data_IF_148689221903
#
_entry.id   IF_148689221903
#
_cell.length_a   1.000
_cell.length_b   1.000
_cell.length_c   1.000
_cell.angle_alpha   90.00
_cell.angle_beta   90.00
_cell.angle_gamma   90.00
#
_symmetry.space_group_name_H-M   'P 1'
#
loop_
_entity.id
_entity.type
_entity.pdbx_description
1 polymer ?
#
# COMPACT_ATOMS: atom_id res chain seq x y z
N UNK A 1 -5.94 -15.72 3.06
CA UNK A 1 -4.90 -16.84 3.27
C UNK A 1 -4.92 -17.55 4.70
N UNK A 2 -4.54 -16.57 5.54
CA UNK A 2 -3.98 -16.83 6.77
C UNK A 2 -5.23 -16.98 7.85
N UNK A 3 -6.63 -16.48 7.53
CA UNK A 3 -7.63 -17.02 8.44
C UNK A 3 -8.17 -18.19 8.18
N UNK A 4 -8.24 -18.84 7.10
CA UNK A 4 -8.61 -19.57 6.65
C UNK A 4 -7.41 -21.03 6.93
N UNK A 5 -5.84 -20.98 6.73
CA UNK A 5 -5.28 -22.08 7.27
C UNK A 5 -5.04 -22.32 8.60
N UNK A 6 -5.54 -21.08 9.56
CA UNK A 6 -5.61 -21.33 10.85
C UNK A 6 -6.89 -21.36 11.40
N UNK A 7 -7.90 -21.58 10.59
CA UNK A 7 -9.35 -22.16 10.80
C UNK A 7 -8.98 -23.62 10.68
N UNK A 8 -8.66 -24.03 9.62
CA UNK A 8 -8.47 -25.40 9.22
C UNK A 8 -7.33 -25.68 9.95
N UNK A 9 -6.23 -25.52 10.28
CA UNK A 9 -5.36 -25.83 11.53
C UNK A 9 -5.85 -26.35 12.90
N UNK A 10 -6.90 -25.73 13.53
CA UNK A 10 -7.71 -26.10 14.56
C UNK A 10 -8.71 -27.62 14.67
N UNK A 11 -9.23 -27.78 13.16
CA UNK A 11 -9.88 -28.63 12.98
C UNK A 11 -9.45 -30.50 12.83
N UNK A 12 -9.87 -31.42 13.56
CA UNK A 12 -9.06 -32.54 13.62
C UNK A 12 -7.95 -32.85 14.89
N UNK A 13 -8.54 -32.03 16.08
CA UNK A 13 -7.23 -32.90 16.76
C UNK A 13 -8.38 -33.98 17.72
N UNK A 14 -7.30 -34.73 17.18
CA UNK A 14 -8.07 -36.28 17.70
C UNK A 14 -7.80 -37.18 16.86
N UNK A 15 -8.70 -38.06 17.22
CA UNK A 15 -8.90 -39.67 16.17
C UNK A 15 -9.71 -39.15 15.02
N UNK A 16 -10.94 -38.42 15.14
CA UNK A 16 -11.48 -37.95 14.14
C UNK A 16 -10.88 -37.13 13.25
N UNK A 17 -11.10 -37.22 12.05
CA UNK A 17 -10.76 -36.40 10.77
C UNK A 17 -11.76 -34.92 11.21
N UNK A 18 -11.15 -33.79 11.14
CA UNK A 18 -11.64 -32.41 10.79
C UNK A 18 -12.36 -32.12 9.62
N UNK A 19 -13.44 -31.42 9.76
CA UNK A 19 -13.77 -30.51 8.17
C UNK A 19 -14.28 -29.31 8.42
N UNK A 20 -13.67 -28.63 7.61
CA UNK A 20 -13.92 -27.00 7.71
C UNK A 20 -14.48 -26.56 6.11
N UNK A 21 -15.74 -25.99 6.19
CA UNK A 21 -16.11 -25.52 5.50
C UNK A 21 -15.81 -24.08 5.36
N UNK A 22 -15.48 -23.69 4.14
CA UNK A 22 -15.78 -22.52 3.67
C UNK A 22 -16.88 -21.85 2.43
N UNK A 23 -17.33 -20.56 3.08
CA UNK A 23 -18.25 -20.27 1.80
C UNK A 23 -17.92 -18.55 1.35
N UNK A 24 -17.53 -18.63 0.12
CA UNK A 24 -17.20 -17.42 -0.47
C UNK A 24 -17.79 -17.29 -1.43
N UNK A 25 -18.02 -16.28 -1.72
CA UNK A 25 -19.20 -15.26 -3.35
C UNK A 25 -18.40 -15.59 -4.38
N UNK A 26 -16.66 -16.06 -4.13
CA UNK A 26 -16.04 -16.38 -5.36
C UNK A 26 -14.93 -17.26 -4.68
N UNK A 27 -15.32 -18.51 -5.01
CA UNK A 27 -14.88 -19.88 -4.49
C UNK A 27 -13.68 -20.34 -5.26
N UNK A 28 -13.95 -19.61 -6.43
CA UNK A 28 -12.67 -20.24 -7.86
C UNK A 28 -11.77 -19.31 -7.55
N UNK A 29 -11.66 -18.28 -6.24
CA UNK A 29 -10.44 -17.75 -6.25
C UNK A 29 -9.24 -18.36 -5.73
N UNK A 30 -7.81 -18.15 -6.56
CA UNK A 30 -7.14 -18.90 -6.11
C UNK A 30 -6.22 -18.46 -4.84
N UNK A 31 -6.45 -17.72 -3.69
CA UNK A 31 -6.06 -17.38 -2.45
C UNK A 31 -7.04 -18.59 -1.72
N UNK A 32 -8.30 -18.81 -1.92
CA UNK A 32 -9.25 -19.58 -1.21
C UNK A 32 -8.73 -21.28 -1.60
N UNK A 33 -8.44 -21.24 -2.89
CA UNK A 33 -8.31 -22.85 -3.47
C UNK A 33 -6.96 -23.31 -3.25
N UNK A 34 -5.20 -22.36 -2.88
CA UNK A 34 -4.44 -22.96 -2.10
C UNK A 34 -4.31 -22.50 -0.56
N UNK A 35 -5.82 -21.60 -0.21
CA UNK A 35 -5.96 -22.33 1.74
C UNK A 35 -6.35 -23.36 1.81
N UNK A 36 -7.51 -23.48 1.08
CA UNK A 36 -8.26 -24.62 1.63
C UNK A 36 -7.33 -25.98 1.60
N UNK A 37 -6.68 -26.37 0.52
CA UNK A 37 -5.16 -27.17 0.06
C UNK A 37 -4.61 -27.01 0.78
N UNK A 38 -3.96 -26.21 2.43
CA UNK A 38 -3.07 -26.17 2.76
C UNK A 38 -1.75 -25.40 1.92
N UNK A 39 -1.37 -25.20 0.79
CA UNK A 39 -0.15 -25.17 -0.02
C UNK A 39 0.29 -23.85 -0.18
N UNK A 40 0.72 -23.39 1.14
CA UNK A 40 1.19 -22.30 1.78
C UNK A 40 2.15 -21.72 0.60
N UNK A 41 3.32 -22.62 0.30
CA UNK A 41 4.46 -22.31 -0.64
C UNK A 41 4.45 -21.65 -2.53
N UNK A 42 2.78 -22.82 -2.59
CA UNK A 42 2.47 -22.55 -3.73
C UNK A 42 1.53 -20.43 -3.83
N UNK A 43 1.15 -20.95 -2.62
CA UNK A 43 0.54 -19.23 -2.25
C UNK A 43 1.58 -18.09 -2.54
N UNK A 44 2.64 -18.05 -1.91
CA UNK A 44 3.67 -17.03 -1.76
C UNK A 44 4.65 -16.98 -3.21
N UNK A 45 4.15 -17.94 -3.85
CA UNK A 45 4.87 -17.96 -5.01
C UNK A 45 3.81 -16.87 -6.33
N UNK A 46 3.00 -17.34 -6.15
CA UNK A 46 2.26 -17.05 -6.97
C UNK A 46 1.68 -15.04 -6.63
N UNK A 47 1.85 -15.13 -4.94
CA UNK A 47 1.82 -13.49 -4.81
C UNK A 47 2.99 -12.78 -4.78
N UNK A 48 4.13 -13.60 -4.89
CA UNK A 48 5.58 -12.73 -5.37
C UNK A 48 5.82 -12.60 -6.86
N UNK A 49 5.14 -13.75 -7.66
CA UNK A 49 4.95 -13.09 -9.20
C UNK A 49 3.84 -11.59 -9.71
N UNK A 50 3.01 -11.79 -8.86
CA UNK A 50 1.86 -10.82 -9.07
C UNK A 50 2.45 -9.74 -8.22
N UNK A 51 3.45 -9.31 -7.25
CA UNK A 51 3.90 -8.42 -6.48
C UNK A 51 5.31 -7.62 -7.56
N UNK A 52 6.12 -9.26 -7.98
CA UNK A 52 7.01 -8.42 -9.11
C UNK A 52 6.72 -8.19 -10.19
N UNK A 53 5.23 -8.20 -11.28
CA UNK A 53 4.89 -7.57 -12.51
C UNK A 53 4.34 -6.26 -11.85
N UNK A 54 4.00 -5.77 -10.62
CA UNK A 54 3.42 -4.43 -10.78
C UNK A 54 4.17 -3.15 -10.01
N UNK A 55 5.73 -4.49 -9.70
CA UNK A 55 7.03 -3.58 -9.09
C UNK A 55 5.77 -3.16 -7.31
N UNK A 56 5.83 -4.11 -6.34
CA UNK A 56 5.11 -4.38 -5.43
C UNK A 56 6.09 -4.35 -4.29
N UNK A 57 6.38 -3.95 -2.90
CA UNK A 57 7.25 -5.07 -2.22
C UNK A 57 7.04 -6.24 -1.65
N UNK A 58 8.13 -6.89 -1.78
CA UNK A 58 9.74 -6.36 -1.63
C UNK A 58 10.54 -6.53 -3.21
N UNK A 59 10.17 -5.92 -4.41
CA UNK A 59 10.66 -5.62 -5.36
C UNK A 59 11.18 -3.91 -5.42
N UNK A 60 10.37 -3.50 -4.88
CA UNK A 60 10.17 -1.89 -4.93
C UNK A 60 10.15 -1.57 -3.64
N UNK A 61 10.12 -0.25 -3.27
CA UNK A 61 10.23 0.87 -2.10
C UNK A 61 9.12 1.18 -2.73
N UNK A 62 8.47 1.66 -1.21
CA UNK A 62 6.97 2.81 -1.76
C UNK A 62 6.92 3.02 -0.72
N UNK A 63 6.66 4.72 -1.04
CA UNK A 63 6.31 5.66 0.15
C UNK A 63 5.35 6.51 -0.32
N UNK A 64 3.79 6.48 0.81
CA UNK A 64 2.64 7.33 0.68
C UNK A 64 2.98 8.46 1.31
N UNK A 65 2.65 9.86 0.88
CA UNK A 65 2.30 10.60 1.51
C UNK A 65 0.85 11.24 0.94
N UNK A 66 0.01 11.45 2.28
CA UNK A 66 -1.63 11.47 2.35
C UNK A 66 -1.59 12.89 3.33
N UNK A 67 -1.81 13.79 2.73
CA UNK A 67 -2.83 14.85 3.43
C UNK A 67 -4.43 14.42 4.13
N UNK A 68 -4.54 15.00 4.74
CA UNK A 68 -5.55 14.84 5.87
C UNK A 68 -6.07 15.93 6.05
N UNK A 69 -7.36 16.73 6.24
CA UNK A 69 -7.59 18.13 6.69
C UNK A 69 -9.27 18.32 6.10
N UNK A 70 -9.85 19.20 7.35
CA UNK A 70 -10.96 19.25 7.78
C UNK A 70 -11.88 20.42 6.28
N UNK A 71 -10.96 20.41 5.29
CA UNK A 71 -11.72 21.79 4.73
C UNK A 71 -11.12 21.14 3.07
N UNK A 72 -11.75 20.14 2.34
CA UNK A 72 -11.70 19.71 1.25
C UNK A 72 -10.84 20.46 0.26
N UNK A 73 -11.26 21.47 -0.33
CA UNK A 73 -9.95 22.60 -0.73
C UNK A 73 -8.98 23.37 -0.57
N UNK A 74 -8.51 22.94 0.95
CA UNK A 74 -7.20 23.22 1.66
C UNK A 74 -6.45 22.02 1.38
N UNK A 75 -7.17 20.94 1.21
CA UNK A 75 -6.40 19.21 0.91
C UNK A 75 -6.20 19.27 -0.60
N UNK A 76 -7.33 19.73 -1.24
CA UNK A 76 -6.14 19.78 -2.71
C UNK A 76 -5.34 20.77 -2.87
N UNK A 77 -5.82 21.92 -2.41
CA UNK A 77 -4.57 23.22 -2.79
C UNK A 77 -3.19 22.42 -2.48
N UNK A 78 -2.69 21.86 -1.36
CA UNK A 78 -1.62 21.51 -1.30
C UNK A 78 -1.41 20.34 -1.26
N UNK A 79 -2.29 19.62 -1.68
CA UNK A 79 -1.51 18.46 -2.34
C UNK A 79 -1.27 18.43 -3.77
N UNK A 80 -1.55 19.66 -4.41
CA UNK A 80 -1.14 20.44 -5.29
C UNK A 80 0.33 21.19 -5.94
N UNK A 81 0.24 21.80 -4.77
CA UNK A 81 1.43 22.01 -3.99
C UNK A 81 3.02 21.53 -4.07
N UNK A 82 2.29 19.99 -3.21
CA UNK A 82 3.68 19.29 -3.37
C UNK A 82 3.70 18.50 -4.87
N UNK A 83 2.72 18.56 -5.77
CA UNK A 83 2.42 17.71 -6.87
C UNK A 83 3.24 19.03 -8.07
N UNK A 84 3.23 20.06 -7.97
CA UNK A 84 3.72 21.08 -8.55
C UNK A 84 5.40 21.16 -7.92
N UNK A 85 5.80 21.19 -7.02
CA UNK A 85 7.31 21.02 -6.63
C UNK A 85 7.98 20.11 -6.76
N UNK A 86 7.49 18.85 -7.94
CA UNK A 86 7.89 17.89 -8.65
C UNK A 86 8.66 18.88 -9.84
N UNK A 87 9.91 18.81 -10.22
CA UNK A 87 10.56 19.51 -11.25
C UNK A 87 10.57 18.05 -12.31
N UNK A 88 11.17 17.40 -11.59
CA UNK A 88 11.86 16.04 -12.57
C UNK A 88 12.03 14.98 -11.21
N UNK A 89 11.43 13.59 -12.36
CA UNK A 89 11.28 12.72 -11.41
C UNK A 89 12.62 11.81 -11.67
N UNK A 90 13.50 11.19 -10.59
CA UNK A 90 14.50 10.63 -11.05
C UNK A 90 14.37 9.13 -11.62
N UNK A 91 15.02 8.55 -12.33
CA UNK A 91 15.15 7.28 -12.90
C UNK A 91 14.59 6.08 -12.06
N UNK A 92 13.57 5.50 -12.56
CA UNK A 92 13.43 4.02 -11.70
C UNK A 92 12.29 4.42 -10.52
N UNK A 93 11.76 5.79 -10.58
CA UNK A 93 10.96 6.17 -9.32
C UNK A 93 9.59 6.52 -10.15
N UNK A 94 8.66 5.91 -10.01
CA UNK A 94 7.50 6.13 -10.25
C UNK A 94 6.38 6.94 -9.06
N UNK A 95 5.26 7.94 -9.97
CA UNK A 95 4.46 8.92 -9.05
C UNK A 95 2.92 8.13 -9.56
N UNK A 96 2.09 7.51 -8.61
CA UNK A 96 0.67 7.53 -8.60
C UNK A 96 -0.52 8.36 -7.70
N UNK A 97 -0.94 8.69 -8.61
CA UNK A 97 -1.75 10.41 -8.05
C UNK A 97 -1.30 11.37 -8.50
N UNK A 98 -1.51 12.75 -7.79
CA UNK A 98 -2.11 13.02 -6.55
C UNK A 98 -4.17 12.31 -6.77
N UNK A 99 -4.28 11.78 -5.76
CA UNK A 99 -5.94 11.07 -6.03
C UNK A 99 -6.81 10.95 -4.46
N UNK A 100 -7.65 10.93 -4.41
CA UNK A 100 -8.38 10.51 -3.03
C UNK A 100 -8.36 9.06 -2.58
N UNK A 101 -8.32 9.20 -1.33
CA UNK A 101 -7.77 7.91 -0.29
C UNK A 101 -9.40 7.12 -1.17
N UNK A 102 -9.17 5.71 -0.70
CA UNK A 102 -10.62 5.21 -0.77
C UNK A 102 -11.48 5.67 -0.32
N UNK A 103 -11.26 5.69 0.80
CA UNK A 103 -12.48 6.89 1.74
C UNK A 103 -11.90 8.01 1.85
N UNK A 104 -12.50 8.84 0.97
CA UNK A 104 -12.31 10.45 0.57
C UNK A 104 -12.37 10.97 1.91
N UNK A 105 -13.40 10.56 2.67
CA UNK A 105 -13.78 11.57 4.44
C UNK A 105 -13.77 10.46 5.06
N UNK A 106 -12.85 10.67 6.54
CA UNK A 106 -12.60 9.71 7.50
C UNK A 106 -12.72 10.67 8.84
N UNK A 107 -13.60 10.71 9.91
CA UNK A 107 -13.90 11.42 11.05
C UNK A 107 -13.32 13.07 10.55
N UNK A 108 -14.36 13.15 9.74
CA UNK A 108 -14.72 14.64 9.40
C UNK A 108 -13.17 15.51 8.52
N UNK A 109 -12.36 14.12 8.24
CA UNK A 109 -11.44 14.73 6.98
C UNK A 109 -11.33 13.93 5.98
N UNK A 110 -10.86 15.11 5.37
CA UNK A 110 -11.20 14.53 3.45
C UNK A 110 -9.17 14.25 3.34
N UNK A 111 -9.30 13.06 2.44
CA UNK A 111 -7.94 12.56 2.38
C UNK A 111 -7.62 12.53 1.20
N UNK A 112 -6.58 12.73 0.90
CA UNK A 112 -5.36 12.51 -0.35
C UNK A 112 -4.59 11.93 -0.64
N UNK A 113 -3.99 11.17 -1.66
CA UNK A 113 -2.59 10.96 -1.44
C UNK A 113 -2.03 10.97 -2.93
N UNK A 114 -0.79 10.83 -2.72
CA UNK A 114 0.26 10.67 -3.76
C UNK A 114 1.02 9.32 -3.34
N UNK A 115 1.64 8.21 -4.16
CA UNK A 115 2.22 7.03 -4.07
C UNK A 115 3.44 7.52 -5.00
N UNK A 116 4.90 7.07 -4.29
CA UNK A 116 5.83 7.02 -5.10
C UNK A 116 6.37 5.34 -4.62
N UNK A 117 6.73 4.91 -5.96
CA UNK A 117 7.46 3.11 -6.05
C UNK A 117 9.04 3.43 -6.58
N UNK A 118 9.83 3.17 -5.64
CA UNK A 118 11.20 3.10 -6.88
C UNK A 118 11.33 1.53 -6.51
N UNK A 119 12.03 1.61 -7.43
CA UNK A 119 12.35 -0.11 -7.93
C UNK A 119 14.08 -0.70 -7.33
N UNK A 120 13.59 -1.57 -7.04
CA UNK A 120 15.23 -1.55 -6.08
C UNK A 120 16.25 -2.42 -7.20
N UNK A 121 15.98 -2.34 -7.81
CA UNK A 121 17.56 -2.57 -9.09
C UNK A 121 18.09 -0.94 -9.52
N UNK A 122 16.96 0.08 -9.15
CA UNK A 122 17.97 1.60 -8.95
C UNK A 122 18.07 2.16 -8.09
N UNK A 123 17.46 1.61 -6.65
CA UNK A 123 17.49 1.88 -5.25
C UNK A 123 17.70 1.10 -4.33
N UNK A 124 18.55 0.10 -3.85
CA UNK A 124 18.41 -1.08 -3.01
C UNK A 124 18.19 -1.02 -2.31
N UNK A 125 18.61 -0.01 -1.34
CA UNK A 125 18.82 0.34 0.12
C UNK A 125 17.30 1.75 0.19
N UNK A 126 16.69 2.18 -0.91
CA UNK A 126 15.24 3.44 -1.02
C UNK A 126 16.16 4.81 -0.13
N UNK A 127 17.40 4.97 0.13
CA UNK A 127 17.81 5.89 -0.17
C UNK A 127 17.43 7.34 -0.83
N UNK A 128 17.57 6.90 -2.68
CA UNK A 128 17.18 7.88 -3.32
C UNK A 128 15.44 8.22 -3.23
N UNK A 129 14.87 7.04 -3.02
CA UNK A 129 13.59 7.51 -2.62
C UNK A 129 13.43 8.48 -1.25
N UNK A 130 13.97 8.18 -0.57
CA UNK A 130 14.25 9.12 0.46
C UNK A 130 14.64 10.18 0.45
N UNK A 131 15.38 10.37 -0.29
CA UNK A 131 15.90 11.79 -0.58
C UNK A 131 15.30 12.84 -1.63
N UNK A 132 14.43 12.15 -2.30
CA UNK A 132 13.33 12.69 -3.46
C UNK A 132 12.10 13.01 -2.74
N UNK A 133 11.84 12.27 -1.87
CA UNK A 133 10.52 12.68 -1.36
C UNK A 133 10.93 13.95 -0.27
N UNK A 134 11.65 13.54 0.63
CA UNK A 134 11.84 14.89 1.61
C UNK A 134 12.31 16.04 0.93
N UNK A 135 13.21 16.10 -0.43
CA UNK A 135 13.37 17.36 -0.99
C UNK A 135 11.84 17.89 -1.78
N UNK A 136 11.02 17.09 -2.04
CA UNK A 136 9.10 17.34 -2.49
C UNK A 136 8.81 18.12 -1.04
N UNK A 137 8.78 17.64 0.15
CA UNK A 137 8.27 18.04 1.08
C UNK A 137 8.77 19.15 1.68
N UNK A 138 10.15 19.48 1.80
CA UNK A 138 10.85 20.81 2.05
C UNK A 138 10.74 21.80 1.15
N UNK A 139 10.77 21.43 -0.75
CA UNK A 139 10.37 22.64 -1.40
C UNK A 139 9.10 22.63 -1.71
N UNK A 140 7.73 21.97 -1.39
CA UNK A 140 6.29 22.65 -1.45
C UNK A 140 5.57 23.57 0.06
N UNK A 141 6.94 23.44 1.15
CA UNK A 141 7.05 24.84 1.93
C UNK A 141 5.40 24.32 2.70
N UNK A 142 5.03 22.46 2.97
CA UNK A 142 3.84 22.33 3.56
C UNK A 142 4.15 22.20 4.42
N UNK A 143 3.03 22.51 5.89
CA UNK A 143 3.50 22.83 7.46
C UNK A 143 3.32 21.71 7.55
N UNK A 144 4.12 20.31 7.84
CA UNK A 144 3.37 19.18 8.32
C UNK A 144 2.63 18.72 9.51
N UNK A 145 2.61 19.86 10.44
CA UNK A 145 2.17 19.81 11.27
C UNK A 145 1.05 20.67 11.70
N UNK A 146 0.22 21.60 10.55
CA UNK A 146 -1.13 22.32 10.63
C UNK A 146 -1.94 21.01 9.59
N UNK A 147 -2.94 21.88 10.06
CA UNK A 147 -4.27 21.60 8.87
C UNK A 147 -4.32 22.23 7.67
N UNK A 148 -4.36 21.39 6.49
CA UNK A 148 -4.15 19.86 6.54
C UNK A 148 -2.92 19.45 6.78
N UNK A 149 -3.17 18.25 7.96
CA UNK A 149 -1.53 17.63 8.18
C UNK A 149 -1.10 16.51 7.02
N UNK A 150 0.16 16.47 6.72
CA UNK A 150 0.94 15.46 5.80
C UNK A 150 1.27 14.51 6.78
N UNK A 151 1.37 12.95 5.97
CA UNK A 151 1.51 12.07 6.87
C UNK A 151 2.51 11.27 5.78
N UNK A 152 3.51 11.15 6.13
CA UNK A 152 4.63 10.21 5.81
C UNK A 152 4.24 8.91 5.80
N UNK A 153 3.98 7.69 5.48
CA UNK A 153 3.88 6.59 5.44
C UNK A 153 5.05 5.27 4.43
N UNK A 154 6.18 4.93 5.11
CA UNK A 154 6.79 4.20 3.92
C UNK A 154 6.85 2.62 4.25
N UNK A 155 6.35 2.07 3.23
CA UNK A 155 6.32 0.88 3.01
C UNK A 155 4.72 0.32 3.70
N UNK A 156 4.21 1.34 3.26
CA UNK A 156 2.69 0.97 4.07
C UNK A 156 2.17 -0.48 3.41
N UNK A 157 1.60 -1.05 4.65
CA UNK A 157 0.94 -2.48 5.01
C UNK A 157 -0.20 -2.91 4.19
N UNK A 158 -1.20 -1.07 3.97
CA UNK A 158 -2.33 -1.26 2.87
C UNK A 158 -1.94 0.02 2.41
N UNK A 159 -2.21 0.22 0.98
CA UNK A 159 -2.67 1.28 0.07
C UNK A 159 -4.27 1.77 -0.36
N UNK A 160 -5.10 1.32 0.67
CA UNK A 160 -6.51 1.50 0.79
C UNK A 160 -6.42 2.25 1.88
#
# INVERSE_FOLDING_TARGET
>A
FQLIYQSAGRSGRGKIPGEVVIQSYNPDNTVIDHAAKLELKKYYDVCLKERESLDYPPFSWIVKLELRGTKKHQVENSINKITNSIKQMPKGIEKLGPAYCYREKLKDNYRMQIIFKSQKKYDPVGTRLQKFYNSIIMNSKINVSKNPRLIVDVNPTSLL
#
